data_IF_841776728997
#
_entry.id   IF_841776728997
#
_cell.length_a   1.000
_cell.length_b   1.000
_cell.length_c   1.000
_cell.angle_alpha   90.00
_cell.angle_beta   90.00
_cell.angle_gamma   90.00
#
_symmetry.space_group_name_H-M   'P 1'
#
loop_
_entity.id
_entity.type
_entity.pdbx_description
1 polymer ?
#
# COMPACT_ATOMS: atom_id res chain seq x y z
N UNK A 1 -4.66 33.01 22.58
CA UNK A 1 -3.97 32.49 22.32
C UNK A 1 -5.05 30.99 22.36
N UNK A 2 -5.22 30.73 21.55
CA UNK A 2 -6.02 29.32 21.12
C UNK A 2 -5.91 28.94 19.67
N UNK A 3 -5.30 29.58 18.51
CA UNK A 3 -5.54 29.63 17.88
C UNK A 3 -4.29 29.10 16.97
N UNK A 4 -3.16 29.57 17.95
CA UNK A 4 -1.63 29.24 17.47
C UNK A 4 -1.66 27.96 17.29
N UNK A 5 -1.63 26.81 18.02
CA UNK A 5 -1.81 25.54 18.05
C UNK A 5 -2.70 24.44 17.11
N UNK A 6 -3.83 25.12 16.64
CA UNK A 6 -4.24 24.36 14.96
C UNK A 6 -3.11 24.00 14.02
N UNK A 7 -1.86 25.60 13.69
CA UNK A 7 -1.26 25.06 12.64
C UNK A 7 -0.24 24.68 12.96
N UNK A 8 0.25 24.24 14.14
CA UNK A 8 1.12 23.38 14.97
C UNK A 8 0.44 21.90 15.14
N UNK A 9 -0.34 21.83 15.42
CA UNK A 9 -0.99 20.29 15.27
C UNK A 9 -1.32 19.64 13.76
N UNK A 10 -1.89 20.23 12.79
CA UNK A 10 -1.91 20.20 11.19
C UNK A 10 -0.34 19.39 11.12
N UNK A 11 0.42 20.41 11.14
CA UNK A 11 1.75 20.52 10.96
C UNK A 11 2.48 18.63 11.80
N UNK A 12 2.03 18.16 12.60
CA UNK A 12 2.66 17.88 13.40
C UNK A 12 1.61 16.23 12.72
N UNK A 13 0.51 16.45 12.76
CA UNK A 13 -0.25 15.06 11.87
C UNK A 13 0.42 15.41 10.74
N UNK A 14 0.88 15.80 9.77
CA UNK A 14 0.97 15.63 8.07
C UNK A 14 2.74 14.91 8.32
N UNK A 15 3.49 15.51 9.53
CA UNK A 15 4.66 14.54 9.46
C UNK A 15 4.67 13.35 9.98
N UNK A 16 3.67 13.04 11.18
CA UNK A 16 3.25 11.59 11.61
C UNK A 16 2.72 10.73 10.57
N UNK A 17 2.05 11.25 9.82
CA UNK A 17 1.70 10.27 8.42
C UNK A 17 2.91 10.47 7.53
N UNK A 18 3.79 11.30 7.36
CA UNK A 18 5.24 11.00 6.36
C UNK A 18 5.85 9.70 7.05
N UNK A 19 6.33 10.01 7.96
CA UNK A 19 7.08 9.60 8.92
C UNK A 19 6.59 8.24 8.77
N UNK A 20 5.37 7.36 9.06
CA UNK A 20 5.00 6.31 9.25
C UNK A 20 5.07 5.89 7.63
N UNK A 21 4.45 6.54 6.47
CA UNK A 21 4.35 5.58 5.14
C UNK A 21 6.06 5.91 4.98
N UNK A 22 6.95 6.53 5.12
CA UNK A 22 8.33 6.69 5.00
C UNK A 22 8.81 5.14 5.70
N UNK A 23 8.43 4.74 6.85
CA UNK A 23 8.73 3.67 7.67
C UNK A 23 7.79 2.31 6.98
N UNK A 24 6.98 2.51 6.26
CA UNK A 24 6.41 1.33 5.47
C UNK A 24 7.58 1.26 4.15
N UNK A 25 7.38 2.35 3.57
CA UNK A 25 8.37 2.54 2.19
C UNK A 25 9.68 2.06 2.52
N UNK A 26 10.44 2.28 3.40
CA UNK A 26 11.62 1.72 3.62
C UNK A 26 11.95 0.25 3.93
N UNK A 27 10.74 -0.22 4.59
CA UNK A 27 10.86 -1.51 5.08
C UNK A 27 10.51 -2.28 4.21
N UNK A 28 9.24 -1.96 3.07
CA UNK A 28 8.77 -2.67 1.78
C UNK A 28 10.17 -2.90 1.02
N UNK A 29 10.68 -1.71 0.65
CA UNK A 29 12.05 -1.71 -0.48
C UNK A 29 13.52 -2.65 -0.06
N UNK A 30 13.19 -2.62 1.30
CA UNK A 30 14.54 -3.16 2.02
C UNK A 30 14.46 -4.99 1.69
N UNK A 31 12.81 -5.05 1.91
CA UNK A 31 12.62 -6.56 2.05
C UNK A 31 12.60 -7.05 0.45
N UNK A 32 12.40 -6.03 -0.10
CA UNK A 32 12.30 -6.69 -1.60
C UNK A 32 13.61 -6.56 -2.43
N UNK A 33 14.32 -5.72 -1.99
CA UNK A 33 15.89 -5.80 -2.24
C UNK A 33 16.63 -7.23 -1.17
N UNK A 34 16.25 -7.48 -0.38
CA UNK A 34 16.81 -8.85 0.34
C UNK A 34 16.25 -10.33 -0.65
N UNK A 35 15.09 -10.22 -1.29
CA UNK A 35 14.37 -11.01 -1.98
C UNK A 35 14.63 -10.80 -3.07
N UNK A 36 15.37 -10.29 -3.91
CA UNK A 36 15.77 -10.26 -5.06
C UNK A 36 16.12 -10.94 -6.30
N UNK A 37 17.13 -11.88 -5.66
CA UNK A 37 17.05 -12.88 -6.42
C UNK A 37 16.21 -14.69 -6.26
N UNK A 38 15.29 -13.97 -5.53
CA UNK A 38 14.12 -15.20 -5.37
C UNK A 38 12.83 -15.18 -6.27
N UNK A 39 12.03 -15.81 -6.82
CA UNK A 39 10.92 -16.21 -7.52
C UNK A 39 9.93 -14.72 -7.14
N UNK A 40 9.40 -14.18 -7.80
CA UNK A 40 8.12 -13.27 -7.79
C UNK A 40 7.54 -13.06 -6.82
N UNK A 41 7.48 -14.20 -6.53
CA UNK A 41 6.08 -14.90 -5.59
C UNK A 41 6.85 -14.27 -4.06
N UNK A 42 8.01 -14.86 -4.12
CA UNK A 42 8.53 -15.08 -2.93
C UNK A 42 9.09 -13.01 -2.49
N UNK A 43 9.33 -12.57 -3.75
CA UNK A 43 9.45 -10.89 -3.59
C UNK A 43 7.80 -10.49 -2.75
N UNK A 44 7.29 -10.44 -3.65
CA UNK A 44 5.65 -10.07 -3.35
C UNK A 44 5.46 -10.51 -1.65
N UNK A 45 5.29 -11.67 -1.84
CA UNK A 45 5.84 -12.23 0.19
C UNK A 45 6.29 -11.70 0.65
N UNK A 46 8.27 -10.87 0.46
CA UNK A 46 8.12 -10.00 1.38
C UNK A 46 8.09 -8.52 1.71
N UNK A 47 7.58 -8.00 0.68
CA UNK A 47 7.05 -6.92 0.11
C UNK A 47 5.75 -6.79 1.36
N UNK A 48 4.72 -7.26 1.14
CA UNK A 48 3.61 -7.50 2.01
C UNK A 48 3.61 -7.66 3.52
N UNK A 49 4.51 -9.15 3.55
CA UNK A 49 5.08 -9.32 5.34
C UNK A 49 5.70 -8.03 5.71
N UNK A 50 6.62 -7.17 5.32
CA UNK A 50 7.29 -6.16 5.75
C UNK A 50 6.05 -5.03 6.30
N UNK A 51 5.44 -4.84 4.93
CA UNK A 51 4.08 -3.66 4.90
C UNK A 51 3.36 -3.49 6.00
N UNK A 52 2.49 -5.38 6.41
CA UNK A 52 2.10 -5.77 7.22
C UNK A 52 2.76 -5.78 8.60
N UNK A 53 3.95 -6.51 8.69
CA UNK A 53 5.03 -6.00 10.17
C UNK A 53 4.95 -4.82 10.60
N UNK A 54 5.14 -3.73 10.01
CA UNK A 54 5.23 -2.38 9.72
C UNK A 54 4.11 -1.67 10.60
N UNK A 55 2.55 -1.84 9.98
CA UNK A 55 1.39 -1.35 10.18
C UNK A 55 0.77 -2.15 11.78
N UNK A 56 0.94 -3.43 11.44
CA UNK A 56 -0.08 -4.05 12.08
C UNK A 56 1.20 -4.01 13.67
N UNK A 57 2.22 -4.10 13.67
CA UNK A 57 3.13 -4.17 14.64
C UNK A 57 3.05 -2.97 15.95
N UNK A 58 1.96 -1.63 15.52
CA UNK A 58 1.53 -0.55 16.29
C UNK A 58 0.35 -0.49 15.22
N UNK A 59 -0.59 -0.73 16.02
CA UNK A 59 -2.30 -0.59 15.60
C UNK A 59 -2.64 0.92 15.15
N UNK A 60 -2.16 1.63 16.01
CA UNK A 60 -2.33 3.10 15.62
C UNK A 60 -1.26 3.81 14.69
N UNK A 61 -0.08 3.24 14.07
CA UNK A 61 0.23 3.58 12.36
C UNK A 61 -1.09 2.81 11.31
N UNK A 62 -1.45 1.76 11.23
CA UNK A 62 -2.52 1.63 10.72
C UNK A 62 -3.16 2.41 10.92
N UNK A 63 -4.53 2.86 11.41
CA UNK A 63 -5.24 3.75 11.79
C UNK A 63 -4.94 5.26 11.50
N UNK A 64 -3.85 5.76 11.57
CA UNK A 64 -2.73 6.57 10.83
C UNK A 64 -2.84 6.83 9.79
N UNK A 65 -2.56 6.14 9.32
CA UNK A 65 -1.96 5.98 7.61
C UNK A 65 -2.97 5.92 7.02
N UNK A 66 -4.35 4.44 7.36
CA UNK A 66 -4.89 4.00 6.70
C UNK A 66 -6.40 4.54 6.97
N UNK A 67 -6.99 5.01 8.09
CA UNK A 67 -8.10 5.05 8.42
C UNK A 67 -8.74 6.37 7.68
N UNK A 68 -7.97 7.45 7.18
CA UNK A 68 -8.84 8.37 6.40
C UNK A 68 -8.17 9.51 7.78
N UNK A 69 -8.62 11.16 7.64
CA UNK A 69 -8.45 11.91 8.42
C UNK A 69 -9.33 12.34 8.27
N UNK A 70 -10.46 12.12 9.45
CA UNK A 70 -11.32 13.42 9.90
C UNK A 70 -10.64 14.53 10.23
N UNK A 71 -10.38 15.13 9.49
CA UNK A 71 -9.69 16.60 9.08
C UNK A 71 -9.98 17.69 8.50
N UNK A 72 -8.88 18.43 8.60
CA UNK A 72 -9.37 20.19 7.69
C UNK A 72 -8.82 19.09 5.81
N UNK A 73 -9.43 20.40 5.15
CA UNK A 73 -9.23 20.00 3.44
C UNK A 73 -7.91 19.69 3.23
N UNK A 74 -6.43 20.59 3.92
CA UNK A 74 -5.63 20.28 3.79
C UNK A 74 -4.80 19.06 4.24
N UNK A 75 -5.51 18.50 5.43
CA UNK A 75 -5.03 17.49 5.59
C UNK A 75 -5.60 15.88 5.05
N UNK A 76 -6.50 15.95 4.51
CA UNK A 76 -7.37 15.62 3.69
C UNK A 76 -6.69 14.99 2.10
N UNK A 77 -6.16 16.26 1.69
CA UNK A 77 -5.00 16.51 0.63
C UNK A 77 -3.77 15.35 0.79
N UNK A 78 -2.85 15.89 1.80
CA UNK A 78 -1.87 15.22 2.10
C UNK A 78 -1.99 13.89 2.07
N UNK A 79 -3.05 13.56 2.91
CA UNK A 79 -3.05 12.23 3.37
C UNK A 79 -3.23 11.25 1.58
N UNK A 80 -4.31 12.12 0.90
CA UNK A 80 -4.26 11.44 -0.71
C UNK A 80 -3.18 11.38 -1.15
N UNK A 81 -2.01 12.50 -0.90
CA UNK A 81 -0.90 12.92 -2.02
C UNK A 81 0.41 11.61 -1.32
N UNK A 82 -0.11 11.58 0.13
CA UNK A 82 0.91 10.18 0.76
C UNK A 82 0.48 9.20 -0.08
N UNK A 83 -0.50 8.89 0.21
CA UNK A 83 -1.40 7.07 -0.61
C UNK A 83 -1.02 7.09 -1.74
N UNK A 84 -1.02 8.03 -2.88
CA UNK A 84 -0.55 7.80 -4.01
C UNK A 84 0.76 7.91 -4.52
N UNK A 85 1.81 8.63 -3.61
CA UNK A 85 3.08 8.37 -3.31
C UNK A 85 3.16 6.57 -3.01
N UNK A 86 2.71 6.00 -2.38
CA UNK A 86 3.10 4.66 -1.75
C UNK A 86 2.40 4.04 -2.85
N UNK A 87 1.46 3.87 -3.58
CA UNK A 87 0.78 3.92 -4.62
C UNK A 87 2.08 3.78 -6.20
N UNK A 88 2.67 4.64 -6.26
CA UNK A 88 3.13 5.02 -7.56
C UNK A 88 4.74 3.95 -7.51
N UNK A 89 4.75 4.18 -6.20
CA UNK A 89 6.33 2.92 -5.91
C UNK A 89 6.36 1.51 -6.23
N UNK A 90 5.28 1.19 -5.67
CA UNK A 90 4.27 -0.41 -6.06
C UNK A 90 4.26 -0.26 -7.96
N UNK A 91 3.52 0.53 -8.23
CA UNK A 91 3.03 0.65 -9.74
C UNK A 91 4.47 0.87 -10.27
N UNK A 92 5.78 1.08 -10.07
CA UNK A 92 6.91 1.37 -10.61
C UNK A 92 7.46 -0.21 -10.86
N UNK A 93 7.53 -0.92 -9.58
CA UNK A 93 8.11 -1.94 -8.96
C UNK A 93 7.48 -3.26 -9.99
N UNK A 94 6.07 -3.17 -10.39
CA UNK A 94 5.33 -3.55 -11.08
C UNK A 94 5.52 -3.85 -12.26
N UNK A 95 5.91 -2.33 -13.38
CA UNK A 95 6.24 -1.92 -14.67
C UNK A 95 7.42 -2.71 -15.09
N UNK A 96 8.66 -3.15 -13.91
CA UNK A 96 9.84 -3.96 -14.53
C UNK A 96 9.49 -5.32 -14.48
N UNK A 97 8.20 -5.84 -13.66
CA UNK A 97 7.84 -7.11 -13.94
C UNK A 97 6.64 -7.55 -14.89
N UNK A 98 6.16 -6.38 -15.48
CA UNK A 98 4.93 -6.74 -16.44
C UNK A 98 5.37 -6.19 -17.95
N UNK A 99 4.77 -6.56 -18.74
CA UNK A 99 4.97 -6.16 -20.13
C UNK A 99 4.16 -4.86 -20.83
N UNK A 100 4.64 -4.61 -21.91
CA UNK A 100 4.19 -3.03 -22.46
C UNK A 100 2.85 -3.02 -22.80
N UNK A 101 2.24 -3.96 -23.17
CA UNK A 101 0.75 -4.52 -22.99
C UNK A 101 0.40 -3.83 -21.95
N UNK A 102 0.49 -4.19 -20.86
CA UNK A 102 -0.13 -3.62 -19.84
C UNK A 102 -0.33 -1.83 -19.68
N UNK A 103 0.75 -1.64 -19.80
CA UNK A 103 1.45 -0.25 -19.53
C UNK A 103 -0.19 0.45 -20.40
N UNK A 104 -0.50 0.26 -21.57
CA UNK A 104 -1.56 1.00 -22.31
C UNK A 104 -2.95 0.68 -22.36
N UNK A 105 -2.83 -0.49 -21.47
CA UNK A 105 -4.42 -0.69 -20.84
C UNK A 105 -4.76 0.09 -19.57
N UNK A 106 -6.30 0.38 -19.87
CA UNK A 106 -6.74 1.12 -18.50
C UNK A 106 -6.28 0.16 -17.28
N UNK A 107 -6.54 -1.25 -16.89
CA UNK A 107 -6.07 -2.02 -15.92
C UNK A 107 -4.48 -1.62 -15.44
N UNK A 108 -3.77 -0.77 -16.31
CA UNK A 108 -2.67 -0.56 -15.36
C UNK A 108 -2.80 0.65 -14.58
N UNK A 109 -4.00 1.58 -15.22
CA UNK A 109 -4.66 2.28 -13.98
C UNK A 109 -4.91 1.85 -12.76
N UNK A 110 -6.22 1.05 -13.54
CA UNK A 110 -6.90 0.46 -12.08
C UNK A 110 -6.63 -0.67 -11.23
N UNK A 111 -5.81 -1.23 -11.61
CA UNK A 111 -5.48 -2.93 -10.72
C UNK A 111 -4.53 -2.32 -9.87
N UNK A 112 -3.81 -1.64 -9.81
CA UNK A 112 -2.64 -1.13 -8.70
C UNK A 112 -3.87 -0.22 -7.80
N UNK A 113 -4.36 0.86 -7.90
CA UNK A 113 -5.36 1.06 -7.34
C UNK A 113 -6.43 0.30 -6.18
N UNK A 114 -7.18 -0.58 -6.84
CA UNK A 114 -7.86 -1.57 -6.43
C UNK A 114 -7.02 -2.50 -5.27
N UNK A 115 -5.76 -3.23 -5.55
CA UNK A 115 -5.12 -3.59 -4.58
C UNK A 115 -4.82 -3.32 -3.95
N UNK A 116 -4.29 -1.57 -3.52
CA UNK A 116 -3.90 -0.53 -2.61
C UNK A 116 -5.15 -0.21 -1.75
N UNK A 117 -6.28 -0.01 -2.15
CA UNK A 117 -7.67 -0.14 -1.23
C UNK A 117 -7.79 -1.22 -1.16
N UNK A 118 -7.98 -2.70 -1.70
CA UNK A 118 -8.35 -3.84 -0.83
C UNK A 118 -7.24 -3.55 0.09
N UNK A 119 -5.86 -4.07 0.09
CA UNK A 119 -5.11 -4.21 1.52
C UNK A 119 -5.19 -2.93 2.53
N UNK A 120 -5.39 -1.95 2.23
CA UNK A 120 -5.43 -0.96 3.08
C UNK A 120 -7.06 -1.59 3.93
N UNK A 121 -7.83 -1.51 3.39
CA UNK A 121 -8.98 -2.07 3.89
C UNK A 121 -8.65 -3.67 4.77
N UNK A 122 -8.19 -4.41 4.43
CA UNK A 122 -7.67 -5.56 4.83
C UNK A 122 -7.81 -5.23 6.04
N UNK A 123 -5.98 -4.49 6.43
CA UNK A 123 -5.73 -4.43 7.49
C UNK A 123 -6.18 -3.47 8.71
N UNK A 124 -7.20 -2.38 8.03
CA UNK A 124 -7.28 -2.07 9.12
C UNK A 124 -8.96 -2.93 9.51
N UNK A 125 -9.39 -4.07 8.84
CA UNK A 125 -10.26 -4.76 9.33
C UNK A 125 -9.51 -5.63 10.76
N UNK A 126 -8.37 -6.02 10.29
CA UNK A 126 -7.64 -6.58 10.95
C UNK A 126 -6.84 -6.36 12.28
N UNK A 127 -6.78 -4.61 12.66
CA UNK A 127 -6.30 -4.28 13.53
C UNK A 127 -7.55 -3.68 14.54
N UNK A 128 -8.36 -3.85 13.43
CA UNK A 128 -9.96 -3.46 14.34
C UNK A 128 -10.75 -4.45 15.00
N UNK A 129 -9.91 -5.71 14.82
CA UNK A 129 -10.38 -6.90 15.61
C UNK A 129 -11.70 -7.22 14.57
N UNK A 130 -11.79 -7.26 13.81
CA UNK A 130 -13.06 -7.33 13.16
C UNK A 130 -12.64 -9.16 11.69
N UNK A 131 -11.65 -9.09 11.83
CA UNK A 131 -10.84 -9.97 11.01
C UNK A 131 -10.82 -11.60 12.08
N UNK A 132 -10.90 -12.59 11.53
CA UNK A 132 -10.86 -13.87 12.13
C UNK A 132 -9.36 -14.88 12.09
N UNK A 133 -8.45 -13.93 11.03
CA UNK A 133 -7.40 -14.59 10.25
C UNK A 133 -6.52 -14.03 11.40
N UNK A 134 -5.22 -15.03 11.58
CA UNK A 134 -3.80 -14.51 11.78
C UNK A 134 -3.36 -13.73 10.92
N UNK A 135 -2.05 -13.10 11.75
CA UNK A 135 -1.12 -12.20 10.71
C UNK A 135 -0.57 -12.63 9.54
N UNK A 136 -0.34 -14.10 9.91
CA UNK A 136 0.34 -14.53 8.78
C UNK A 136 -0.62 -15.11 7.66
N UNK A 137 -1.71 -15.43 8.09
CA UNK A 137 -2.78 -15.69 7.17
C UNK A 137 -3.27 -14.19 6.21
N UNK A 138 -3.51 -13.09 6.85
CA UNK A 138 -3.26 -12.07 6.51
C UNK A 138 -2.36 -11.85 4.94
N UNK A 139 -0.94 -11.85 5.47
CA UNK A 139 -0.11 -11.50 4.37
C UNK A 139 -0.02 -13.01 3.19
N UNK A 140 -0.50 -14.46 3.75
CA UNK A 140 -0.44 -14.89 2.72
C UNK A 140 -1.83 -14.45 1.60
N UNK A 141 -2.96 -14.39 2.56
CA UNK A 141 -3.80 -14.46 1.74
C UNK A 141 -3.71 -12.65 0.21
N UNK A 142 -3.43 -11.57 1.63
CA UNK A 142 -2.61 -10.38 0.37
C UNK A 142 -1.91 -10.77 -0.87
N UNK A 143 -0.84 -11.08 -0.45
CA UNK A 143 -0.30 -11.75 -1.60
C UNK A 143 -0.78 -12.84 -2.11
N UNK A 144 -1.22 -13.64 -2.38
CA UNK A 144 -2.41 -14.56 -3.15
C UNK A 144 -3.06 -13.51 -3.80
N UNK A 145 -3.66 -12.37 -3.34
CA UNK A 145 -4.71 -11.37 -4.23
C UNK A 145 -3.74 -10.37 -4.82
N UNK A 146 -2.77 -9.84 -4.74
CA UNK A 146 -1.76 -9.51 -5.17
C UNK A 146 -1.34 -10.01 -6.90
N UNK A 147 -0.89 -11.23 -6.66
CA UNK A 147 -0.64 -11.96 -7.42
C UNK A 147 -1.36 -12.39 -8.77
N UNK A 148 -2.48 -12.82 -8.18
CA UNK A 148 -4.51 -12.72 -8.99
C UNK A 148 -4.24 -12.00 -9.88
N UNK A 149 -3.93 -10.77 -9.10
CA UNK A 149 -5.04 -9.44 -9.73
C UNK A 149 -3.47 -9.08 -10.58
N UNK A 150 -2.40 -8.83 -10.06
CA UNK A 150 -1.19 -8.39 -11.02
C UNK A 150 -1.35 -9.55 -12.52
N UNK A 151 -1.17 -10.88 -12.36
CA UNK A 151 -0.91 -11.45 -13.83
C UNK A 151 -2.04 -11.64 -14.26
N UNK A 152 -3.20 -11.31 -13.55
CA UNK A 152 -5.21 -11.54 -14.27
C UNK A 152 -5.57 -10.46 -15.31
N UNK A 153 -4.46 -9.07 -14.63
CA UNK A 153 -5.18 -7.72 -15.40
C UNK A 153 -3.53 -7.67 -16.31
N UNK A 154 -2.10 -8.65 -16.59
CA UNK A 154 -1.73 -8.57 -17.65
C UNK A 154 -2.34 -9.33 -18.66
N UNK A 155 -2.61 -10.83 -18.31
CA UNK A 155 -3.22 -11.46 -19.36
C UNK A 155 -4.06 -10.84 -20.46
N UNK A 156 -5.63 -10.12 -19.28
CA UNK A 156 -6.29 -9.41 -20.06
C UNK A 156 -5.74 -8.32 -20.80
N UNK A 157 -4.55 -7.60 -20.55
CA UNK A 157 -4.52 -6.01 -21.41
C UNK A 157 -3.96 -7.05 -22.63
N UNK A 158 -2.53 -8.19 -22.86
CA UNK A 158 -2.06 -8.82 -23.96
C UNK A 158 -3.31 -9.17 -24.79
N UNK A 159 -4.27 -9.67 -23.87
CA UNK A 159 -5.48 -10.66 -24.77
C UNK A 159 -6.44 -9.42 -25.38
N UNK A 160 -5.87 -8.42 -25.53
CA UNK A 160 -6.88 -6.57 -26.28
C UNK A 160 -6.44 -6.34 -27.03
N UNK A 161 -4.97 -6.54 -26.92
CA UNK A 161 -3.93 -5.82 -28.23
C UNK A 161 -3.41 -6.77 -29.20
N UNK A 162 -3.98 -8.06 -29.13
CA UNK A 162 -3.76 -9.55 -30.25
C UNK A 162 -5.23 -9.59 -30.60
#
# INVERSE_FOLDING_TARGET
>A
YFYENFTDLDTLAAATVDDIAEAVRAATLLAVARAIEAPIEEQARAAVAALVQTLVGDPRRARVLLGGVAGSAAQQHHHVAVMRGLTAVLVEHARTVHDVELAADPLAEVAPAFIIGGTADAILAFVAGRSRVTQDELVDSLTTLWLLTGNGAAAVAQARHH
#
